data_IF_301792105083
#
_entry.id   IF_301792105083
#
_cell.length_a   1.000
_cell.length_b   1.000
_cell.length_c   1.000
_cell.angle_alpha   90.00
_cell.angle_beta   90.00
_cell.angle_gamma   90.00
#
_symmetry.space_group_name_H-M   'P 1'
#
loop_
_entity.id
_entity.type
_entity.pdbx_description
1 polymer ?
#
# COMPACT_ATOMS: atom_id res chain seq x y z
N UNK A 1 -2.29 46.84 -0.03
CA UNK A 1 -0.96 47.26 0.49
C UNK A 1 0.05 45.47 -0.34
N UNK A 2 0.92 46.00 -1.52
CA UNK A 2 1.40 45.03 -1.88
C UNK A 2 2.42 44.30 -1.05
N UNK A 3 2.83 43.38 -1.02
CA UNK A 3 3.77 42.60 -0.11
C UNK A 3 4.58 42.04 -1.45
N UNK A 4 5.58 43.30 -1.60
CA UNK A 4 6.91 42.79 -2.08
C UNK A 4 7.61 42.62 -2.95
N UNK A 5 8.00 43.04 -4.27
CA UNK A 5 9.19 43.14 -4.80
C UNK A 5 10.68 42.44 -4.31
N UNK A 6 10.71 41.01 -4.60
CA UNK A 6 12.22 40.79 -4.58
C UNK A 6 13.15 40.85 -5.42
N UNK A 7 14.05 41.49 -5.54
CA UNK A 7 14.75 42.26 -6.46
C UNK A 7 15.98 40.86 -6.19
N UNK A 8 16.82 40.80 -7.59
CA UNK A 8 17.72 39.72 -7.93
C UNK A 8 18.88 40.03 -6.39
N UNK A 9 18.98 38.49 -5.83
CA UNK A 9 20.21 38.37 -5.27
C UNK A 9 20.22 36.77 -4.70
N UNK A 10 20.79 36.33 -4.74
CA UNK A 10 21.60 34.71 -4.34
C UNK A 10 20.88 34.32 -3.26
N UNK A 11 20.13 33.17 -3.56
CA UNK A 11 20.12 32.16 -2.38
C UNK A 11 21.33 30.75 -2.62
N UNK A 12 21.20 30.83 -1.35
CA UNK A 12 23.14 29.11 -0.71
C UNK A 12 22.07 28.03 -1.06
N UNK A 13 22.36 27.45 -2.22
CA UNK A 13 22.87 26.19 -1.53
C UNK A 13 21.97 25.25 -0.43
N UNK A 14 20.91 24.97 -1.61
CA UNK A 14 19.78 23.90 -0.80
C UNK A 14 18.43 23.58 -1.45
N UNK A 15 18.67 22.26 -2.40
CA UNK A 15 17.22 22.17 -3.39
C UNK A 15 16.16 22.53 -2.75
N UNK A 16 15.48 23.13 -3.95
CA UNK A 16 14.09 23.96 -3.41
C UNK A 16 12.97 22.67 -2.73
N UNK A 17 12.69 22.87 -2.03
CA UNK A 17 11.71 21.99 -1.29
C UNK A 17 10.50 21.33 -1.71
N UNK A 18 10.18 20.71 -2.75
CA UNK A 18 8.85 20.11 -3.57
C UNK A 18 7.73 20.71 -3.10
N UNK A 19 7.47 21.61 -3.67
CA UNK A 19 6.08 22.48 -3.21
C UNK A 19 4.65 21.72 -3.11
N UNK A 20 3.69 21.88 -2.33
CA UNK A 20 2.72 20.68 -2.15
C UNK A 20 1.83 20.94 -4.18
N UNK A 21 1.98 21.57 -4.48
CA UNK A 21 1.45 21.75 -5.40
C UNK A 21 2.10 20.66 -6.50
N UNK A 22 3.51 20.64 -6.61
CA UNK A 22 4.39 19.25 -7.35
C UNK A 22 4.32 18.04 -7.00
N UNK A 23 3.68 17.97 -5.78
CA UNK A 23 2.95 16.48 -5.10
C UNK A 23 1.45 16.07 -5.73
N UNK A 24 1.06 17.23 -5.93
CA UNK A 24 -0.45 17.09 -6.71
C UNK A 24 -0.31 17.00 -8.26
N UNK A 25 0.26 17.47 -8.43
CA UNK A 25 1.35 17.26 -10.09
C UNK A 25 1.59 15.58 -10.60
N UNK A 26 2.05 15.47 -9.36
CA UNK A 26 2.53 13.75 -9.90
C UNK A 26 1.48 12.69 -9.59
N UNK A 27 0.41 13.17 -9.28
CA UNK A 27 -0.81 12.28 -8.97
C UNK A 27 -1.68 12.94 -10.12
N UNK A 28 -1.17 13.82 -10.74
CA UNK A 28 -2.22 13.96 -11.70
C UNK A 28 -3.29 14.94 -11.25
N UNK A 29 -3.49 15.35 -9.80
CA UNK A 29 -4.47 16.62 -9.47
C UNK A 29 -3.94 17.64 -9.85
N UNK A 30 -5.19 18.23 -10.22
CA UNK A 30 -5.39 19.78 -10.36
C UNK A 30 -5.13 20.54 -8.89
N UNK A 31 -4.63 21.71 -9.04
CA UNK A 31 -4.30 22.44 -7.71
C UNK A 31 -5.46 23.32 -7.28
N UNK A 32 -6.28 23.40 -8.35
CA UNK A 32 -7.64 24.35 -7.90
C UNK A 32 -8.70 23.61 -7.55
N UNK A 33 -8.74 22.69 -8.03
CA UNK A 33 -9.79 21.70 -7.54
C UNK A 33 -9.24 20.21 -6.73
N UNK A 34 -8.46 19.99 -6.19
CA UNK A 34 -8.01 18.87 -5.39
C UNK A 34 -8.86 19.06 -4.13
N UNK A 35 -9.08 20.31 -3.24
CA UNK A 35 -10.20 20.10 -2.42
C UNK A 35 -11.75 19.98 -2.61
N UNK A 36 -11.91 19.98 -3.96
CA UNK A 36 -13.70 19.73 -3.99
C UNK A 36 -13.72 18.23 -4.18
N UNK A 37 -11.99 17.87 -4.78
CA UNK A 37 -12.04 16.24 -5.24
C UNK A 37 -11.75 15.65 -3.63
N UNK A 38 -11.31 16.15 -2.99
CA UNK A 38 -11.94 15.25 -1.63
C UNK A 38 -12.61 15.61 -0.60
N UNK A 39 -13.53 16.70 -0.72
CA UNK A 39 -14.87 16.27 0.07
C UNK A 39 -15.85 15.52 -0.63
N UNK A 40 -15.73 14.89 -2.10
CA UNK A 40 -16.22 13.89 -2.92
C UNK A 40 -16.15 12.74 -1.96
N UNK A 41 -17.04 12.52 -1.12
CA UNK A 41 -16.42 11.33 -0.19
C UNK A 41 -17.86 10.14 -0.61
N UNK A 42 -18.66 10.75 -1.16
CA UNK A 42 -19.38 9.08 -2.02
C UNK A 42 -18.31 8.73 -3.10
N UNK A 43 -17.64 9.37 -3.66
CA UNK A 43 -16.82 8.82 -4.76
C UNK A 43 -15.30 7.98 -3.97
N UNK A 44 -15.01 8.39 -2.67
CA UNK A 44 -13.99 7.75 -2.33
C UNK A 44 -14.41 6.25 -1.67
N UNK A 45 -15.51 6.43 -0.94
CA UNK A 45 -16.75 5.35 -0.68
C UNK A 45 -16.43 4.40 -1.78
N UNK A 46 -16.77 4.51 -2.72
CA UNK A 46 -17.19 3.77 -3.83
C UNK A 46 -16.30 2.96 -4.61
N UNK A 47 -15.17 3.87 -4.79
CA UNK A 47 -13.69 3.27 -5.22
C UNK A 47 -13.24 2.40 -4.42
N UNK A 48 -12.79 2.45 -2.88
CA UNK A 48 -13.09 1.69 -1.97
C UNK A 48 -13.78 0.56 -1.55
N UNK A 49 -14.85 0.69 -2.02
CA UNK A 49 -16.07 -0.96 -2.15
C UNK A 49 -16.21 -1.38 -3.21
N UNK A 50 -15.56 -0.51 -4.14
CA UNK A 50 -15.12 -1.68 -5.98
C UNK A 50 -14.13 -2.38 -5.85
N UNK A 51 -13.08 -1.96 -5.00
CA UNK A 51 -11.70 -2.48 -4.95
C UNK A 51 -12.07 -3.63 -3.69
N UNK A 52 -12.68 -3.78 -2.82
CA UNK A 52 -13.32 -4.37 -1.49
C UNK A 52 -13.86 -5.37 -2.38
N UNK A 53 -14.89 -5.20 -3.50
CA UNK A 53 -15.64 -6.26 -4.00
C UNK A 53 -14.97 -6.81 -5.10
N UNK A 54 -13.75 -5.96 -5.54
CA UNK A 54 -12.98 -7.00 -6.55
C UNK A 54 -12.00 -8.44 -6.16
N UNK A 55 -11.54 -7.61 -4.61
CA UNK A 55 -10.74 -9.04 -3.83
C UNK A 55 -12.13 -9.89 -3.30
N UNK A 56 -13.22 -9.51 -3.02
CA UNK A 56 -14.25 -10.74 -2.37
C UNK A 56 -14.26 -11.72 -3.62
N UNK A 57 -14.35 -10.85 -4.95
CA UNK A 57 -15.14 -11.76 -5.89
C UNK A 57 -13.77 -12.79 -6.41
N UNK A 58 -12.37 -12.35 -6.24
CA UNK A 58 -11.13 -13.12 -6.41
C UNK A 58 -11.11 -13.97 -5.37
N UNK A 59 -11.68 -13.49 -4.08
CA UNK A 59 -11.75 -14.69 -3.01
C UNK A 59 -12.90 -15.98 -3.38
N UNK A 60 -14.08 -15.73 -3.99
CA UNK A 60 -15.01 -16.71 -4.12
C UNK A 60 -14.79 -17.20 -5.33
N UNK A 61 -14.42 -16.72 -6.56
CA UNK A 61 -13.93 -17.14 -7.67
C UNK A 61 -11.92 -17.72 -7.84
N UNK A 62 -12.06 -18.76 -6.96
CA UNK A 62 -10.63 -19.05 -6.95
C UNK A 62 -10.18 -19.79 -8.50
N UNK A 63 -9.43 -19.15 -9.44
CA UNK A 63 -8.89 -18.89 -10.65
C UNK A 63 -8.38 -20.84 -9.87
N UNK A 64 -8.43 -22.14 -10.30
CA UNK A 64 -7.67 -23.49 -10.17
C UNK A 64 -6.53 -23.56 -10.24
N UNK A 65 -5.96 -22.54 -8.85
CA UNK A 65 -4.53 -22.69 -8.61
C UNK A 65 -3.91 -24.02 -8.08
N UNK A 66 -3.43 -24.42 -8.47
CA UNK A 66 -2.10 -25.19 -7.59
C UNK A 66 -1.88 -24.73 -6.47
N UNK A 67 -2.40 -26.37 -5.45
CA UNK A 67 -2.48 -26.42 -3.53
C UNK A 67 -1.22 -26.69 -3.57
N UNK A 68 -0.51 -25.66 -2.72
CA UNK A 68 0.55 -26.28 -2.50
C UNK A 68 1.15 -26.76 -0.95
N UNK A 69 1.26 -27.78 -0.46
CA UNK A 69 1.41 -28.99 0.72
C UNK A 69 2.39 -28.26 1.51
N UNK A 70 2.21 -28.24 3.17
CA UNK A 70 3.34 -28.34 4.02
C UNK A 70 4.00 -29.65 3.76
N UNK A 71 5.40 -29.87 4.29
CA UNK A 71 5.71 -30.32 4.18
C UNK A 71 5.93 -31.09 5.68
N UNK A 72 5.79 -30.76 6.93
CA UNK A 72 5.63 -31.12 7.95
C UNK A 72 3.97 -31.47 8.43
N UNK A 73 3.17 -31.10 7.99
CA UNK A 73 1.56 -31.42 8.14
C UNK A 73 0.82 -31.64 7.05
N UNK A 74 -0.52 -32.36 6.72
CA UNK A 74 -1.34 -32.40 5.70
C UNK A 74 -2.35 -30.92 4.84
N UNK A 75 -1.66 -29.97 5.95
CA UNK A 75 -2.01 -28.70 5.50
C UNK A 75 -2.34 -28.17 4.05
N UNK A 76 -3.14 -27.70 3.48
CA UNK A 76 -2.83 -27.31 2.27
C UNK A 76 -3.18 -25.90 1.98
N UNK A 77 -2.09 -25.24 1.41
CA UNK A 77 -2.46 -23.41 1.28
C UNK A 77 -2.15 -23.72 -0.42
N UNK A 78 -3.04 -22.24 -0.74
CA UNK A 78 -3.30 -21.51 -2.05
C UNK A 78 -2.10 -20.45 -2.04
N UNK A 79 -1.39 -19.92 -1.54
CA UNK A 79 -0.13 -19.29 -1.46
C UNK A 79 0.72 -19.32 -0.40
N UNK A 80 2.03 -19.64 -1.63
CA UNK A 80 2.95 -19.40 -1.05
C UNK A 80 3.44 -18.85 0.82
N UNK A 81 3.04 -17.52 0.47
CA UNK A 81 3.09 -16.40 1.55
C UNK A 81 2.44 -17.20 3.12
N UNK A 82 1.12 -17.54 2.52
CA UNK A 82 0.36 -18.76 3.56
C UNK A 82 1.11 -19.56 3.88
N UNK A 83 2.13 -20.22 3.72
CA UNK A 83 2.52 -21.50 3.92
C UNK A 83 3.57 -20.84 4.27
N UNK A 84 4.66 -19.85 3.86
CA UNK A 84 5.78 -19.47 4.61
C UNK A 84 5.55 -18.49 6.21
N UNK A 85 4.45 -18.51 6.50
CA UNK A 85 3.87 -17.82 7.32
C UNK A 85 3.60 -19.31 8.69
N UNK A 86 3.04 -20.21 8.33
CA UNK A 86 2.73 -21.38 8.73
C UNK A 86 3.96 -22.18 8.62
N UNK A 87 4.84 -22.01 8.42
CA UNK A 87 6.30 -22.96 8.91
C UNK A 87 6.78 -22.73 9.70
N UNK A 88 6.50 -21.54 10.40
CA UNK A 88 7.32 -20.68 11.88
C UNK A 88 6.50 -21.20 12.63
N UNK A 89 5.00 -21.97 12.43
CA UNK A 89 4.57 -22.25 14.03
C UNK A 89 4.80 -24.43 14.39
N UNK A 90 5.68 -24.50 12.80
CA UNK A 90 6.52 -26.29 13.37
C UNK A 90 7.96 -25.65 14.39
N UNK A 91 8.25 -24.04 13.89
CA UNK A 91 9.63 -23.95 14.77
C UNK A 91 9.13 -24.29 16.38
N UNK A 92 9.07 -25.60 16.94
CA UNK A 92 9.62 -25.80 18.51
C UNK A 92 11.09 -25.54 18.72
N UNK A 93 11.34 -24.72 19.76
CA UNK A 93 12.54 -24.69 20.02
C UNK A 93 13.42 -25.84 20.05
N UNK A 94 14.84 -26.20 19.85
CA UNK A 94 15.64 -27.30 19.90
C UNK A 94 15.41 -27.69 21.72
N UNK A 95 14.93 -28.57 22.25
CA UNK A 95 15.16 -28.93 23.39
C UNK A 95 16.52 -28.95 23.97
N UNK A 96 17.13 -28.16 24.87
CA UNK A 96 18.48 -28.53 25.22
C UNK A 96 18.58 -29.98 25.84
N UNK A 97 19.46 -30.56 25.29
CA UNK A 97 19.70 -32.51 25.53
C UNK A 97 20.18 -32.44 26.69
N UNK A 98 19.94 -33.36 27.62
CA UNK A 98 20.73 -33.29 29.15
C UNK A 98 21.70 -34.20 28.63
N UNK A 99 23.12 -33.84 28.99
CA UNK A 99 23.54 -35.35 29.31
C UNK A 99 24.13 -35.73 31.24
#
# INVERSE_FOLDING_TARGET
LLFGELQKEKRSQGGQKKRFKDVLKAFNIDHATWEQSALDRERWIAVAEDRRQARNNRANNPVSGATIPCPHCQRLFRAQIGLTSHLRTHRKKPTPTPG
#
